data_IF_837147895505
#
_entry.id   IF_837147895505
#
_cell.length_a   1.000
_cell.length_b   1.000
_cell.length_c   1.000
_cell.angle_alpha   90.00
_cell.angle_beta   90.00
_cell.angle_gamma   90.00
#
_symmetry.space_group_name_H-M   'P 1'
#
loop_
_entity.id
_entity.type
_entity.pdbx_description
1 polymer ?
#
# COMPACT_ATOMS: atom_id res chain seq x y z
N UNK A 1 25.75 -1.33 22.67
CA UNK A 1 25.31 -3.12 22.37
C UNK A 1 24.31 -3.51 23.50
N UNK A 2 23.59 -4.00 23.00
CA UNK A 2 22.45 -4.72 24.56
C UNK A 2 22.66 -6.23 24.27
N UNK A 3 22.16 -6.80 24.98
CA UNK A 3 21.89 -8.12 24.95
C UNK A 3 20.33 -8.41 25.18
N UNK A 4 19.87 -9.54 24.34
CA UNK A 4 18.18 -9.76 24.97
C UNK A 4 18.03 -11.09 24.71
N UNK A 5 17.07 -12.01 25.46
CA UNK A 5 16.53 -13.06 25.53
C UNK A 5 15.30 -12.69 24.62
N UNK A 6 14.79 -13.76 23.21
CA UNK A 6 13.23 -13.70 22.89
C UNK A 6 12.94 -15.48 23.12
N UNK A 7 12.05 -15.60 24.15
CA UNK A 7 11.26 -16.63 24.32
C UNK A 7 9.83 -16.63 23.86
N UNK A 8 10.08 -17.64 23.28
CA UNK A 8 8.16 -18.40 22.75
C UNK A 8 7.30 -18.75 23.56
N UNK A 9 6.80 -17.99 24.67
CA UNK A 9 5.46 -19.18 25.14
C UNK A 9 4.00 -18.90 25.07
N UNK A 10 3.53 -19.47 25.89
CA UNK A 10 1.64 -19.11 25.69
C UNK A 10 1.12 -18.59 27.19
N UNK A 11 0.24 -17.87 26.89
CA UNK A 11 0.09 -16.57 27.79
C UNK A 11 -1.36 -17.22 27.71
N UNK A 12 -2.45 -17.47 28.82
CA UNK A 12 -3.47 -17.50 28.90
C UNK A 12 -4.16 -15.68 29.78
N UNK A 13 -4.97 -15.66 28.93
CA UNK A 13 -5.93 -14.13 29.40
C UNK A 13 -7.25 -15.08 29.35
N UNK A 14 -8.30 -14.75 30.69
CA UNK A 14 -10.07 -14.84 30.41
C UNK A 14 -10.22 -16.78 30.35
N UNK A 15 -9.00 -17.14 30.51
CA UNK A 15 -9.65 -18.43 30.25
C UNK A 15 -8.69 -19.19 28.79
N UNK A 16 -8.87 -18.01 27.96
CA UNK A 16 -8.23 -18.49 26.84
C UNK A 16 -6.67 -18.45 26.36
N UNK A 17 -6.23 -19.62 25.75
CA UNK A 17 -4.55 -19.28 25.33
C UNK A 17 -4.01 -18.59 24.41
N UNK A 18 -3.05 -17.91 24.17
CA UNK A 18 -2.71 -17.35 23.01
C UNK A 18 -1.17 -17.90 22.82
N UNK A 19 -0.37 -17.24 21.62
CA UNK A 19 0.65 -18.04 21.28
C UNK A 19 1.26 -16.26 22.04
N UNK A 20 2.27 -16.30 22.70
CA UNK A 20 3.52 -15.18 22.75
C UNK A 20 4.87 -15.10 22.98
N UNK A 21 5.82 -13.71 22.26
CA UNK A 21 6.95 -13.99 22.36
C UNK A 21 7.23 -12.82 23.49
N UNK A 22 8.04 -13.34 24.50
CA UNK A 22 8.75 -12.74 25.22
C UNK A 22 9.66 -11.99 25.23
N UNK A 23 10.08 -10.75 25.57
CA UNK A 23 11.26 -9.90 25.30
C UNK A 23 12.04 -9.80 26.44
N UNK A 24 13.14 -10.55 26.93
CA UNK A 24 13.52 -10.05 28.20
C UNK A 24 14.82 -8.83 28.31
N UNK A 25 14.24 -8.71 29.62
CA UNK A 25 14.69 -6.77 29.06
C UNK A 25 15.51 -6.94 30.99
N UNK A 26 17.00 -6.89 30.55
CA UNK A 26 17.75 -6.62 32.32
C UNK A 26 17.02 -5.70 33.02
N UNK A 27 17.14 -4.33 32.36
CA UNK A 27 17.13 -3.09 32.74
C UNK A 27 16.12 -2.11 32.20
N UNK A 28 14.94 -1.88 32.17
CA UNK A 28 14.15 -1.40 31.34
C UNK A 28 14.51 0.05 32.11
N UNK A 29 15.05 0.63 32.81
CA UNK A 29 15.18 2.31 32.96
C UNK A 29 16.91 2.75 31.19
N UNK A 30 17.39 1.55 31.45
CA UNK A 30 18.88 1.47 30.52
C UNK A 30 19.27 0.93 28.93
N UNK A 31 17.41 0.57 28.64
CA UNK A 31 17.19 0.50 27.09
C UNK A 31 17.36 1.43 26.13
N UNK A 32 18.69 1.25 25.25
CA UNK A 32 18.74 2.21 24.06
C UNK A 32 18.42 1.62 22.60
N UNK A 33 18.13 0.39 22.56
CA UNK A 33 18.03 -0.21 21.23
C UNK A 33 16.90 -0.76 21.86
N UNK A 34 15.91 -0.12 20.36
CA UNK A 34 14.80 -0.76 20.49
C UNK A 34 13.84 -0.02 21.75
N UNK A 35 14.10 1.20 21.86
CA UNK A 35 13.19 1.94 23.39
C UNK A 35 12.19 1.60 23.26
N UNK A 36 11.51 0.95 24.54
CA UNK A 36 10.14 0.83 25.07
C UNK A 36 9.65 2.47 25.53
N UNK A 37 8.38 2.87 24.76
CA UNK A 37 7.35 4.07 25.43
C UNK A 37 6.58 3.60 26.12
N UNK A 38 6.67 3.59 27.26
CA UNK A 38 5.88 3.08 28.69
C UNK A 38 4.51 4.36 28.38
N UNK A 39 3.15 3.34 27.99
CA UNK A 39 1.83 4.24 27.98
C UNK A 39 1.31 4.31 29.23
N UNK A 40 1.06 2.75 30.01
CA UNK A 40 0.10 2.74 31.02
C UNK A 40 0.98 1.85 31.86
N UNK A 41 0.61 2.66 33.62
CA UNK A 41 1.17 1.77 34.23
C UNK A 41 2.50 2.44 35.39
N UNK A 42 3.15 1.29 36.36
CA UNK A 42 4.50 1.93 36.99
C UNK A 42 5.21 1.16 35.66
N UNK A 43 6.41 2.28 36.02
CA UNK A 43 7.39 2.51 35.20
C UNK A 43 8.80 2.96 36.34
N UNK A 44 9.72 2.10 36.30
CA UNK A 44 10.27 0.81 35.67
C UNK A 44 9.51 -0.32 36.58
N UNK A 45 9.13 -1.47 36.15
CA UNK A 45 8.39 -2.52 36.40
C UNK A 45 9.19 -3.49 37.83
N UNK A 46 8.43 -4.01 38.63
CA UNK A 46 8.92 -4.86 39.45
C UNK A 46 9.58 -5.98 39.05
N UNK A 47 10.04 -7.05 39.40
CA UNK A 47 10.60 -7.86 39.28
C UNK A 47 9.91 -9.02 38.96
N UNK A 48 8.42 -8.81 38.79
CA UNK A 48 7.81 -10.38 38.91
C UNK A 48 6.44 -9.61 37.88
N UNK A 49 6.86 -8.74 37.34
CA UNK A 49 5.10 -8.08 35.89
C UNK A 49 5.44 -8.54 34.77
N UNK A 50 4.52 -8.96 34.05
CA UNK A 50 4.47 -9.08 33.14
C UNK A 50 3.82 -7.14 31.97
N UNK A 51 5.01 -7.13 31.44
CA UNK A 51 4.78 -5.92 30.47
C UNK A 51 3.70 -6.27 29.49
N UNK A 52 2.63 -5.80 28.76
CA UNK A 52 2.17 -6.27 27.69
C UNK A 52 2.37 -5.24 26.46
N UNK A 53 2.70 -5.48 25.45
CA UNK A 53 2.57 -4.41 23.99
C UNK A 53 1.25 -4.05 24.03
N UNK A 54 1.26 -2.62 23.52
CA UNK A 54 -0.52 -2.00 23.20
C UNK A 54 -1.29 -2.73 22.25
N UNK A 55 -0.60 -3.05 20.80
CA UNK A 55 -1.30 -3.54 19.73
C UNK A 55 -1.66 -5.18 20.25
N UNK A 56 -1.55 -5.62 20.90
CA UNK A 56 -1.63 -7.16 21.75
C UNK A 56 -2.55 -6.93 22.49
N UNK A 57 -3.32 -6.19 23.46
CA UNK A 57 -4.20 -5.82 24.13
C UNK A 57 -5.53 -6.00 23.82
N UNK A 58 -5.70 -5.57 22.33
CA UNK A 58 -7.08 -5.19 21.27
C UNK A 58 -7.23 -7.10 21.15
N UNK A 59 -6.30 -7.58 20.58
CA UNK A 59 -6.19 -9.83 20.34
C UNK A 59 -6.21 -9.79 21.36
N UNK A 60 -5.74 -10.00 22.81
CA UNK A 60 -6.11 -10.97 23.98
C UNK A 60 -7.01 -10.63 24.91
N UNK A 61 -7.37 -9.36 24.96
CA UNK A 61 -8.68 -9.11 25.70
C UNK A 61 -7.74 -8.29 26.95
N UNK A 62 -6.44 -8.50 27.41
CA UNK A 62 -5.88 -8.24 28.73
C UNK A 62 -6.10 -6.91 29.13
N UNK A 63 -6.31 -6.65 30.76
CA UNK A 63 -6.05 -4.94 30.79
C UNK A 63 -5.24 -4.99 32.03
N UNK A 64 -4.91 -4.04 32.09
CA UNK A 64 -3.70 -3.43 33.43
C UNK A 64 -4.30 -3.79 34.53
N UNK A 65 -3.69 -5.05 35.45
CA UNK A 65 -4.31 -4.98 36.53
C UNK A 65 -4.65 -6.80 36.54
N UNK A 66 -4.40 -7.56 35.29
CA UNK A 66 -4.96 -8.88 34.90
C UNK A 66 -3.69 -10.06 35.40
N UNK A 67 -4.28 -11.07 36.07
CA UNK A 67 -3.17 -11.68 35.97
C UNK A 67 -2.92 -13.00 34.99
N UNK A 68 -2.02 -13.01 34.70
CA UNK A 68 -2.09 -13.48 33.20
C UNK A 68 -1.03 -14.87 33.60
N UNK A 69 -2.06 -15.86 33.08
CA UNK A 69 -0.77 -17.30 33.23
C UNK A 69 0.01 -17.28 31.86
N UNK A 70 1.34 -17.66 32.23
CA UNK A 70 2.12 -17.60 31.34
C UNK A 70 2.72 -18.93 31.58
N UNK A 71 3.27 -19.73 30.47
CA UNK A 71 3.36 -21.41 30.46
C UNK A 71 4.52 -21.36 28.94
N UNK A 72 6.17 -22.13 29.61
CA UNK A 72 7.02 -22.03 28.32
C UNK A 72 7.37 -23.39 27.98
N UNK A 73 7.38 -24.19 27.17
CA UNK A 73 6.94 -25.10 27.02
C UNK A 73 5.80 -26.22 27.80
N UNK A 74 6.15 -27.23 28.59
CA UNK A 74 5.58 -28.29 29.16
C UNK A 74 5.61 -27.45 31.09
N UNK A 75 6.54 -26.54 31.01
CA UNK A 75 6.62 -25.94 32.73
C UNK A 75 4.83 -25.57 32.98
N UNK A 76 4.80 -26.00 34.69
CA UNK A 76 3.47 -25.45 34.74
C UNK A 76 3.44 -23.84 34.92
N UNK A 77 2.21 -23.80 34.27
CA UNK A 77 2.03 -22.49 34.02
C UNK A 77 2.14 -21.28 35.84
N UNK A 78 2.66 -20.02 35.21
CA UNK A 78 3.61 -19.19 36.39
C UNK A 78 2.02 -18.16 36.29
N UNK A 79 1.45 -17.95 37.32
CA UNK A 79 0.57 -16.17 37.08
C UNK A 79 1.47 -14.97 37.55
N UNK A 80 1.78 -14.04 36.64
CA UNK A 80 2.54 -12.72 36.28
C UNK A 80 1.48 -11.45 36.46
N UNK A 81 1.37 -10.48 37.36
CA UNK A 81 0.28 -9.98 36.91
C UNK A 81 0.70 -8.84 35.71
N UNK A 82 -0.06 -8.26 35.40
CA UNK A 82 0.00 -7.45 34.09
C UNK A 82 0.09 -5.58 34.46
N UNK A 83 1.19 -5.20 34.85
CA UNK A 83 2.03 -4.21 35.34
C UNK A 83 1.76 -2.79 34.42
N UNK A 84 1.87 -2.90 33.43
CA UNK A 84 2.25 -2.12 32.18
C UNK A 84 1.65 -2.13 30.96
N UNK A 85 1.49 -1.03 30.28
CA UNK A 85 1.28 -1.46 28.89
C UNK A 85 2.52 -0.01 28.43
N UNK A 86 3.44 -1.07 26.98
CA UNK A 86 4.43 -0.31 26.23
C UNK A 86 4.02 -0.59 24.72
N UNK A 87 4.24 0.46 23.93
CA UNK A 87 4.47 0.58 22.94
C UNK A 87 6.27 0.64 22.65
N UNK A 88 6.01 -0.82 21.89
CA UNK A 88 7.34 -0.76 20.73
C UNK A 88 7.06 -0.91 19.03
N UNK A 89 7.82 0.49 18.76
CA UNK A 89 7.35 0.08 17.36
C UNK A 89 8.22 -0.50 16.24
N UNK A 90 9.34 -0.94 16.78
CA UNK A 90 9.94 -2.05 15.60
C UNK A 90 8.99 -3.34 16.03
N UNK A 91 7.95 -3.80 16.46
CA UNK A 91 7.47 -5.04 16.32
C UNK A 91 6.03 -4.64 15.01
N UNK A 92 6.03 -5.98 14.51
CA UNK A 92 4.63 -6.11 13.65
C UNK A 92 3.57 -5.66 15.29
N UNK A 93 2.17 -5.16 14.56
CA UNK A 93 1.06 -5.43 15.69
C UNK A 93 0.77 -6.66 15.74
N UNK A 94 0.49 -7.25 16.90
CA UNK A 94 -0.15 -7.90 17.41
C UNK A 94 -1.12 -8.84 17.08
N UNK A 95 -2.25 -8.07 16.80
CA UNK A 95 -3.52 -8.69 16.19
C UNK A 95 -2.70 -9.08 14.56
N UNK A 96 -2.02 -8.72 14.09
CA UNK A 96 -1.58 -9.06 12.81
C UNK A 96 -0.63 -10.87 12.54
N UNK A 97 -0.11 -10.42 13.64
CA UNK A 97 1.24 -11.77 14.09
C UNK A 97 0.08 -12.89 14.48
N UNK A 98 -1.17 -12.46 15.05
CA UNK A 98 -1.86 -13.25 16.19
C UNK A 98 -0.96 -13.84 17.59
N UNK A 99 -0.30 -12.41 17.74
CA UNK A 99 0.84 -12.94 19.41
C UNK A 99 0.57 -11.94 19.75
N UNK A 100 0.68 -12.21 21.10
CA UNK A 100 0.68 -11.34 22.21
C UNK A 100 2.14 -11.39 22.85
N UNK A 101 2.60 -9.81 22.14
CA UNK A 101 4.53 -9.35 22.24
C UNK A 101 4.19 -9.02 24.07
N UNK A 102 4.94 -9.71 24.98
CA UNK A 102 5.14 -9.16 26.27
C UNK A 102 7.17 -8.74 26.88
N UNK A 103 7.20 -7.67 27.36
CA UNK A 103 8.27 -8.01 27.99
C UNK A 103 8.27 -8.16 29.88
N UNK A 104 9.58 -9.03 29.76
CA UNK A 104 9.63 -9.31 31.19
C UNK A 104 10.78 -9.84 31.63
N UNK A 105 11.01 -9.86 33.17
CA UNK A 105 12.72 -9.42 33.48
C UNK A 105 12.86 -10.82 33.24
N UNK A 106 14.36 -10.73 33.47
CA UNK A 106 14.95 -11.82 34.08
C UNK A 106 14.62 -13.09 34.90
N UNK A 107 14.26 -12.28 36.24
CA UNK A 107 13.32 -13.18 37.48
C UNK A 107 12.72 -13.86 37.10
N UNK A 108 11.36 -12.74 36.16
CA UNK A 108 10.14 -13.59 35.90
C UNK A 108 10.15 -14.86 34.77
N UNK A 109 11.20 -14.75 34.00
CA UNK A 109 11.51 -15.61 33.13
C UNK A 109 12.15 -17.15 33.76
N UNK A 110 12.80 -17.12 34.94
CA UNK A 110 13.68 -17.74 35.79
C UNK A 110 12.10 -18.43 36.75
N UNK A 111 11.51 -17.67 36.87
CA UNK A 111 10.27 -18.49 37.62
C UNK A 111 9.30 -19.38 36.98
N UNK A 112 9.32 -18.69 35.42
CA UNK A 112 8.54 -19.81 34.44
C UNK A 112 9.71 -21.65 34.13
N UNK A 113 10.99 -21.23 34.66
CA UNK A 113 11.42 -22.05 33.97
C UNK A 113 12.23 -22.53 32.96
N UNK A 114 11.91 -20.89 32.39
CA UNK A 114 12.66 -20.91 30.87
C UNK A 114 13.83 -19.99 30.67
N UNK A 115 15.05 -20.55 30.63
CA UNK A 115 16.84 -20.24 30.11
C UNK A 115 16.98 -18.43 30.55
N UNK A 116 17.59 -18.43 31.62
CA UNK A 116 18.12 -17.26 31.85
C UNK A 116 18.95 -16.51 30.55
N UNK A 117 19.51 -17.21 30.21
CA UNK A 117 21.04 -17.00 28.97
C UNK A 117 20.30 -16.18 28.35
N UNK A 118 21.13 -14.65 27.71
CA UNK A 118 20.67 -14.25 27.13
C UNK A 118 21.02 -14.66 25.01
N UNK A 119 20.41 -14.68 24.34
CA UNK A 119 20.50 -15.47 23.42
C UNK A 119 20.74 -14.54 21.70
N UNK A 120 20.01 -13.00 21.81
CA UNK A 120 20.55 -12.30 21.48
C UNK A 120 21.35 -11.01 21.18
N UNK A 121 22.20 -10.23 20.80
CA UNK A 121 22.70 -9.40 20.85
C UNK A 121 22.77 -8.38 19.75
N UNK A 122 22.12 -7.15 20.35
CA UNK A 122 22.32 -6.27 19.32
C UNK A 122 23.27 -4.56 19.27
N UNK A 123 23.10 -4.37 18.02
CA UNK A 123 24.23 -3.69 17.39
C UNK A 123 24.05 -2.35 16.86
N UNK A 124 24.33 -1.04 17.48
CA UNK A 124 24.03 -0.02 16.53
C UNK A 124 25.14 0.02 16.19
N UNK A 125 25.25 0.80 14.80
CA UNK A 125 26.21 1.05 14.35
C UNK A 125 26.37 2.81 14.45
N UNK A 126 27.15 3.37 14.76
CA UNK A 126 27.38 4.72 14.80
C UNK A 126 27.39 5.67 13.45
N UNK A 127 28.60 4.92 12.35
CA UNK A 127 28.75 5.53 11.06
C UNK A 127 27.32 5.43 10.59
N UNK A 128 26.64 6.58 10.28
CA UNK A 128 25.29 6.98 9.33
C UNK A 128 25.39 6.84 7.68
N UNK A 129 27.10 7.00 7.27
CA UNK A 129 27.35 6.76 5.94
C UNK A 129 27.55 5.38 5.64
N UNK A 130 27.15 4.23 6.26
CA UNK A 130 27.51 3.21 5.55
C UNK A 130 25.84 2.63 5.06
N UNK A 131 25.98 2.20 3.75
CA UNK A 131 25.20 0.99 3.15
C UNK A 131 24.98 0.10 4.14
N UNK A 132 23.69 -1.02 3.89
CA UNK A 132 23.25 -2.24 4.28
C UNK A 132 24.68 -3.16 4.30
N UNK A 133 25.36 -3.12 2.90
CA UNK A 133 26.55 -4.06 2.70
C UNK A 133 27.47 -3.65 3.89
N UNK A 134 27.95 -2.48 3.96
CA UNK A 134 29.04 -1.46 4.94
C UNK A 134 28.41 -2.25 6.27
N UNK A 135 27.38 -2.20 6.94
CA UNK A 135 26.84 -2.78 8.33
C UNK A 135 26.99 -4.08 8.18
N UNK A 136 26.49 -4.52 6.88
CA UNK A 136 27.09 -5.54 7.24
C UNK A 136 28.43 -6.07 6.86
N UNK A 137 29.48 -6.00 6.84
CA UNK A 137 30.42 -6.38 6.81
C UNK A 137 30.81 -6.02 8.01
N UNK A 138 30.85 -4.90 8.76
CA UNK A 138 31.33 -5.18 10.00
C UNK A 138 30.50 -5.58 11.11
N UNK A 139 29.22 -6.20 11.12
CA UNK A 139 28.93 -7.15 11.84
C UNK A 139 29.24 -8.42 11.71
N UNK A 140 29.54 -8.99 10.55
CA UNK A 140 30.67 -9.90 9.48
C UNK A 140 31.76 -10.21 10.77
N UNK A 141 32.59 -8.78 10.72
CA UNK A 141 34.03 -8.67 11.20
C UNK A 141 33.52 -9.11 12.88
N UNK A 142 32.29 -8.47 13.66
CA UNK A 142 32.20 -8.88 15.08
C UNK A 142 31.84 -10.11 15.04
N UNK A 143 30.85 -11.21 14.27
CA UNK A 143 30.75 -12.43 14.33
C UNK A 143 31.55 -12.96 14.22
N UNK A 144 33.00 -13.07 13.31
CA UNK A 144 33.97 -13.58 13.73
C UNK A 144 35.46 -13.21 15.04
N UNK A 145 34.91 -12.54 15.95
CA UNK A 145 35.58 -12.22 16.80
C UNK A 145 34.92 -13.33 18.15
N UNK A 146 32.98 -13.34 17.70
CA UNK A 146 32.24 -14.47 18.97
C UNK A 146 33.22 -15.95 18.48
N UNK A 147 32.84 -15.94 17.32
CA UNK A 147 32.71 -17.60 16.68
C UNK A 147 34.51 -18.16 17.36
N UNK A 148 35.74 -17.02 17.30
CA UNK A 148 36.91 -17.47 17.55
C UNK A 148 36.98 -17.22 19.60
N UNK A 149 35.81 -17.01 19.74
CA UNK A 149 35.57 -17.17 21.51
C UNK A 149 34.70 -18.24 21.76
N UNK A 150 34.57 -18.76 21.06
CA UNK A 150 33.59 -20.31 20.90
C UNK A 150 31.91 -19.54 20.87
N UNK A 151 31.81 -19.14 20.84
CA UNK A 151 30.26 -18.84 20.28
C UNK A 151 29.73 -18.78 19.07
N UNK A 152 28.63 -19.64 18.96
CA UNK A 152 28.17 -20.18 17.66
C UNK A 152 27.22 -18.74 17.07
N UNK A 153 27.60 -18.07 16.43
CA UNK A 153 26.11 -17.06 15.74
C UNK A 153 25.57 -18.00 14.79
N UNK A 154 24.18 -17.80 14.99
CA UNK A 154 23.34 -19.13 14.18
C UNK A 154 22.85 -18.05 12.81
N UNK A 155 22.51 -16.68 13.15
CA UNK A 155 21.73 -15.87 12.14
C UNK A 155 22.13 -14.41 12.71
N UNK A 156 22.29 -13.78 11.27
CA UNK A 156 22.70 -11.82 11.18
C UNK A 156 21.38 -11.65 10.67
N UNK A 157 20.63 -10.60 11.23
CA UNK A 157 20.05 -9.48 11.01
C UNK A 157 20.61 -8.31 10.99
N UNK A 158 20.28 -7.79 9.30
CA UNK A 158 20.84 -6.28 9.05
C UNK A 158 19.48 -5.88 8.45
N UNK A 159 18.81 -5.06 8.96
CA UNK A 159 17.89 -4.55 8.49
C UNK A 159 18.34 -2.91 7.49
N UNK A 160 17.52 -2.22 6.46
CA UNK A 160 18.15 -1.39 5.39
C UNK A 160 18.48 -0.01 6.46
N UNK A 161 19.49 0.37 6.77
CA UNK A 161 19.73 1.64 7.43
C UNK A 161 18.74 2.68 7.39
N UNK A 162 18.08 3.07 7.76
CA UNK A 162 17.14 4.56 7.73
C UNK A 162 15.92 3.87 7.27
N UNK A 163 15.07 3.13 7.30
CA UNK A 163 14.39 2.70 6.87
C UNK A 163 13.68 1.85 7.64
N UNK A 164 12.09 1.88 7.79
CA UNK A 164 11.10 0.84 8.97
C UNK A 164 11.32 -0.20 8.16
N UNK A 165 10.52 -1.15 9.45
CA UNK A 165 10.47 -2.79 9.01
C UNK A 165 9.76 -3.10 8.43
N UNK A 166 8.53 -2.24 8.22
CA UNK A 166 7.19 -2.57 7.79
C UNK A 166 7.00 -1.02 6.31
N UNK A 167 8.31 -0.68 6.28
CA UNK A 167 8.57 0.56 5.20
C UNK A 167 7.83 -0.07 3.54
N UNK A 168 8.67 -1.52 3.59
CA UNK A 168 7.68 -1.93 2.15
C UNK A 168 6.29 -2.44 1.97
N UNK A 169 5.90 -2.66 3.02
CA UNK A 169 4.28 -2.86 3.28
C UNK A 169 3.47 -1.05 3.06
N UNK A 170 4.07 -0.65 3.87
CA UNK A 170 3.79 1.15 3.88
C UNK A 170 3.89 1.34 2.33
N UNK A 171 4.95 1.53 1.46
CA UNK A 171 4.82 1.82 0.49
C UNK A 171 4.25 1.15 -0.74
N UNK A 172 3.83 -0.53 -0.43
CA UNK A 172 2.83 -0.86 -1.34
C UNK A 172 1.40 -0.09 -1.18
N UNK A 173 0.98 0.20 0.12
CA UNK A 173 -0.20 0.30 0.53
C UNK A 173 -0.69 2.19 -0.29
N UNK A 174 0.66 2.77 -0.10
CA UNK A 174 0.54 3.97 -0.92
C UNK A 174 0.71 4.41 -1.86
N UNK A 175 1.06 3.17 -2.54
CA UNK A 175 1.32 3.42 -4.42
C UNK A 175 0.02 2.71 -4.73
N UNK A 176 -0.69 1.24 -3.76
CA UNK A 176 -1.89 1.23 -4.62
C UNK A 176 -2.94 2.38 -4.95
N UNK A 177 -3.22 3.21 -3.39
CA UNK A 177 -3.91 4.00 -3.49
C UNK A 177 -3.59 5.35 -4.12
N UNK A 178 -2.30 5.32 -4.37
CA UNK A 178 -1.68 6.72 -5.68
C UNK A 178 -2.49 5.90 -6.63
N UNK A 179 -2.39 4.42 -6.88
CA UNK A 179 -3.48 4.18 -8.49
C UNK A 179 -4.51 4.18 -8.68
N UNK A 180 -5.31 4.05 -7.54
CA UNK A 180 -6.72 4.44 -7.33
C UNK A 180 -7.19 5.82 -7.28
N UNK A 181 -6.32 6.96 -6.95
CA UNK A 181 -6.28 8.24 -6.67
C UNK A 181 -6.10 8.84 -8.49
N UNK A 182 -5.17 8.32 -9.01
CA UNK A 182 -5.14 8.60 -10.56
C UNK A 182 -5.89 7.95 -11.34
N UNK A 183 -6.71 6.82 -11.16
CA UNK A 183 -8.10 6.18 -11.91
C UNK A 183 -9.41 7.17 -11.62
N UNK A 184 -9.34 7.87 -10.24
CA UNK A 184 -10.15 8.77 -9.87
C UNK A 184 -10.31 9.92 -10.79
N UNK A 185 -9.25 10.32 -10.59
CA UNK A 185 -9.02 11.41 -11.44
C UNK A 185 -9.19 11.40 -12.92
N UNK A 186 -8.80 10.73 -13.93
CA UNK A 186 -8.93 10.07 -15.07
C UNK A 186 -10.31 10.34 -15.18
N UNK A 187 -11.20 8.99 -14.18
CA UNK A 187 -12.37 9.33 -14.32
C UNK A 187 -13.27 10.57 -14.20
N UNK A 188 -12.69 11.63 -13.54
CA UNK A 188 -13.53 12.62 -13.05
C UNK A 188 -13.54 13.77 -14.50
N UNK A 189 -11.89 13.83 -14.82
CA UNK A 189 -12.10 13.84 -16.44
C UNK A 189 -12.94 14.31 -17.22
N UNK A 190 -12.92 12.64 -17.48
CA UNK A 190 -14.08 12.43 -18.16
C UNK A 190 -15.44 12.84 -18.02
N UNK A 191 -15.86 12.73 -16.85
CA UNK A 191 -17.34 13.41 -16.24
C UNK A 191 -17.49 14.87 -16.66
N UNK A 192 -16.39 15.48 -16.27
CA UNK A 192 -15.92 16.99 -16.91
C UNK A 192 -16.25 17.24 -18.65
N UNK A 193 -15.20 16.18 -19.06
CA UNK A 193 -16.05 15.78 -20.72
C UNK A 193 -17.12 15.69 -21.10
N UNK A 194 -17.67 15.04 -20.57
CA UNK A 194 -19.26 14.90 -20.91
C UNK A 194 -19.98 15.60 -20.31
N UNK A 195 -20.07 16.39 -19.03
CA UNK A 195 -20.11 17.70 -18.87
C UNK A 195 -20.14 19.08 -19.78
N UNK A 196 -18.77 19.32 -20.38
CA UNK A 196 -19.15 20.19 -21.05
C UNK A 196 -19.32 20.45 -22.29
N UNK A 197 -19.42 19.17 -22.53
CA UNK A 197 -19.73 18.52 -23.62
C UNK A 197 -21.55 18.71 -24.41
N UNK A 198 -22.00 18.23 -23.42
CA UNK A 198 -23.25 18.34 -23.12
C UNK A 198 -24.02 19.84 -23.17
N UNK A 199 -23.33 20.40 -22.53
CA UNK A 199 -23.81 21.90 -21.97
C UNK A 199 -23.44 22.88 -23.32
N UNK A 200 -22.11 22.60 -23.98
CA UNK A 200 -22.49 22.84 -25.42
C UNK A 200 -23.43 22.41 -26.53
N UNK A 201 -23.01 21.18 -26.43
CA UNK A 201 -24.70 21.05 -27.25
C UNK A 201 -25.68 21.50 -27.25
N UNK A 202 -26.09 21.91 -25.87
CA UNK A 202 -27.71 22.34 -25.22
C UNK A 202 -27.76 23.94 -26.00
N UNK A 203 -26.56 24.58 -26.28
CA UNK A 203 -25.91 26.10 -26.24
C UNK A 203 -25.44 26.35 -27.84
N UNK A 204 -25.80 25.81 -28.80
CA UNK A 204 -25.02 25.50 -30.25
C UNK A 204 -25.98 27.01 -30.65
N UNK A 205 -26.57 27.18 -30.54
CA UNK A 205 -27.56 27.99 -31.03
C UNK A 205 -27.27 29.29 -30.49
N UNK A 206 -27.09 29.64 -29.60
CA UNK A 206 -26.69 30.61 -28.57
C UNK A 206 -25.03 31.17 -29.19
N UNK A 207 -24.41 29.86 -29.27
CA UNK A 207 -23.12 30.33 -29.73
C UNK A 207 -23.01 30.50 -30.91
N UNK A 208 -24.09 30.52 -32.09
CA UNK A 208 -24.03 30.74 -33.47
C UNK A 208 -24.98 32.27 -33.28
N UNK A 209 -25.54 32.51 -32.44
CA UNK A 209 -25.92 33.75 -32.33
C UNK A 209 -24.81 35.27 -31.94
N UNK A 210 -24.19 34.65 -31.00
CA UNK A 210 -22.89 35.34 -30.31
C UNK A 210 -21.98 35.25 -31.15
N UNK A 211 -21.99 34.61 -32.15
CA UNK A 211 -20.82 34.53 -33.61
C UNK A 211 -21.18 35.65 -34.40
N UNK A 212 -22.80 35.67 -35.08
CA UNK A 212 -23.52 36.02 -36.12
C UNK A 212 -23.10 37.81 -35.53
N UNK A 213 -23.36 38.25 -34.28
CA UNK A 213 -22.85 39.22 -33.63
C UNK A 213 -21.69 40.19 -34.15
N UNK A 214 -21.04 38.95 -34.65
CA UNK A 214 -19.30 38.92 -34.42
C UNK A 214 -18.17 39.18 -33.14
N UNK A 215 -18.87 38.23 -32.47
CA UNK A 215 -17.84 37.34 -31.52
C UNK A 215 -16.67 36.42 -32.05
N UNK A 216 -15.64 36.64 -31.73
CA UNK A 216 -15.05 35.93 -31.87
C UNK A 216 -14.90 34.24 -30.98
N UNK A 217 -14.31 33.22 -32.21
CA UNK A 217 -14.60 31.52 -31.41
C UNK A 217 -13.06 31.62 -30.08
N UNK A 218 -12.77 32.30 -30.18
CA UNK A 218 -11.72 32.61 -29.01
C UNK A 218 -12.56 33.34 -27.74
N UNK A 219 -13.02 34.20 -27.90
CA UNK A 219 -14.55 34.80 -27.01
C UNK A 219 -15.28 33.87 -26.30
N UNK A 220 -15.70 33.27 -26.53
CA UNK A 220 -17.00 32.22 -27.01
C UNK A 220 -16.23 30.79 -26.01
N UNK A 221 -14.84 30.91 -26.54
CA UNK A 221 -14.24 29.28 -25.73
C UNK A 221 -13.58 29.85 -24.51
N UNK A 222 -13.40 31.28 -24.71
CA UNK A 222 -12.66 32.12 -22.73
C UNK A 222 -13.67 31.77 -21.89
N UNK A 223 -14.98 31.81 -22.42
CA UNK A 223 -16.58 32.04 -21.51
C UNK A 223 -16.51 30.94 -21.26
N UNK A 224 -16.43 29.42 -21.67
CA UNK A 224 -16.50 28.66 -21.44
C UNK A 224 -15.39 27.68 -20.54
N UNK A 225 -14.62 28.41 -21.08
CA UNK A 225 -13.29 27.86 -20.08
C UNK A 225 -13.05 28.67 -18.57
N UNK A 226 -13.76 29.91 -18.67
CA UNK A 226 -13.95 30.35 -17.56
C UNK A 226 -15.02 29.88 -16.69
N UNK A 227 -16.18 29.45 -17.12
CA UNK A 227 -17.24 28.08 -16.38
C UNK A 227 -16.42 26.98 -15.79
N UNK A 228 -15.79 26.40 -16.66
CA UNK A 228 -14.73 25.25 -16.49
C UNK A 228 -13.97 25.65 -14.99
N UNK A 229 -13.28 26.87 -15.10
CA UNK A 229 -12.03 27.01 -13.98
C UNK A 229 -13.11 27.90 -12.89
N UNK A 230 -14.39 28.22 -12.74
CA UNK A 230 -14.78 28.61 -11.69
C UNK A 230 -15.36 27.46 -10.84
N UNK A 231 -15.86 27.06 -11.66
CA UNK A 231 -16.53 25.04 -11.34
C UNK A 231 -15.43 24.37 -10.47
N UNK A 232 -14.18 24.46 -10.73
CA UNK A 232 -13.01 23.99 -10.56
C UNK A 232 -12.17 24.70 -9.07
N UNK A 233 -12.56 26.31 -9.31
CA UNK A 233 -12.16 26.70 -7.84
C UNK A 233 -13.18 26.43 -6.97
N UNK A 234 -14.49 26.47 -6.99
CA UNK A 234 -15.83 26.38 -6.29
C UNK A 234 -15.25 24.75 -5.87
N UNK A 235 -14.84 23.98 -6.45
CA UNK A 235 -14.75 22.09 -6.63
C UNK A 235 -13.64 22.33 -5.11
N UNK A 236 -13.01 22.75 -5.51
CA UNK A 236 -11.20 22.96 -4.11
C UNK A 236 -11.15 23.13 -3.21
N UNK A 237 -12.25 24.36 -3.73
CA UNK A 237 -12.55 25.35 -1.75
C UNK A 237 -13.21 24.24 -0.67
N UNK A 238 -14.29 23.79 -1.53
CA UNK A 238 -15.22 22.54 -0.49
C UNK A 238 -14.16 21.21 -0.70
N UNK A 239 -13.50 21.32 -1.27
CA UNK A 239 -12.88 19.26 -0.98
C UNK A 239 -11.69 19.70 -0.17
N UNK A 240 -10.74 20.38 -0.41
CA UNK A 240 -9.78 20.66 0.14
C UNK A 240 -10.09 20.63 1.87
N UNK A 241 -10.77 21.15 2.24
CA UNK A 241 -10.85 21.48 3.77
C UNK A 241 -11.54 19.83 4.39
N UNK A 242 -12.17 19.52 3.25
CA UNK A 242 -12.97 17.76 3.70
C UNK A 242 -11.88 16.84 3.59
N UNK A 243 -10.98 16.92 2.52
CA UNK A 243 -10.02 16.27 2.04
C UNK A 243 -9.13 16.09 3.23
N UNK A 244 -8.66 17.48 3.73
CA UNK A 244 -7.19 17.79 4.98
C UNK A 244 -8.33 16.72 6.40
N UNK A 245 -9.29 16.93 6.44
CA UNK A 245 -10.00 16.58 8.07
C UNK A 245 -10.62 14.92 8.10
N UNK A 246 -10.68 14.11 6.76
CA UNK A 246 -10.81 12.97 6.05
C UNK A 246 -9.15 12.37 6.41
N UNK A 247 -8.15 13.20 5.57
CA UNK A 247 -7.11 12.33 5.83
C UNK A 247 -6.61 12.31 6.60
N UNK A 248 -6.62 13.21 8.09
CA UNK A 248 -6.12 13.61 9.25
C UNK A 248 -6.83 12.41 10.05
N UNK A 249 -7.88 12.13 9.96
CA UNK A 249 -8.61 10.78 10.48
C UNK A 249 -8.17 9.50 10.15
N UNK A 250 -8.01 9.77 8.70
CA UNK A 250 -7.78 7.85 8.25
C UNK A 250 -6.52 7.91 8.40
N UNK A 251 -5.40 9.07 8.48
CA UNK A 251 -4.10 8.28 8.87
C UNK A 251 -3.71 8.06 10.46
N UNK A 252 -4.53 8.60 11.37
CA UNK A 252 -4.79 8.19 12.51
C UNK A 252 -5.01 7.06 13.09
N UNK A 253 -6.25 6.55 12.40
CA UNK A 253 -6.63 5.25 12.09
C UNK A 253 -5.59 3.93 11.74
N UNK A 254 -4.87 4.10 10.63
CA UNK A 254 -3.70 4.05 10.30
C UNK A 254 -2.94 3.96 11.49
N UNK A 255 -2.29 4.68 11.85
CA UNK A 255 -1.07 4.87 12.69
C UNK A 255 -1.19 3.90 13.99
N UNK A 256 -2.73 4.04 14.16
CA UNK A 256 -2.96 2.60 15.35
C UNK A 256 -3.16 1.74 14.94
N UNK A 257 -4.27 1.21 13.54
CA UNK A 257 -3.77 -0.06 13.60
C UNK A 257 -2.50 -0.38 12.80
N UNK A 258 -1.21 -0.05 12.68
CA UNK A 258 -0.23 0.03 12.70
C UNK A 258 0.84 -0.27 13.74
N UNK A 259 0.45 0.24 14.89
CA UNK A 259 1.15 0.73 15.90
C UNK A 259 2.23 1.64 15.91
N UNK A 260 1.92 2.53 15.04
CA UNK A 260 3.56 3.47 14.62
C UNK A 260 2.52 5.06 15.24
N UNK A 261 3.61 5.83 15.86
CA UNK A 261 3.57 7.13 16.47
C UNK A 261 3.41 8.20 15.08
N UNK A 262 2.27 8.86 15.18
CA UNK A 262 2.17 10.23 14.72
C UNK A 262 2.97 11.26 15.33
N UNK A 263 4.21 11.51 15.49
CA UNK A 263 4.73 12.71 16.12
C UNK A 263 4.16 13.85 15.26
N UNK A 264 4.46 14.07 14.20
CA UNK A 264 4.02 15.55 13.69
C UNK A 264 2.98 15.19 12.37
N UNK A 265 1.74 16.40 12.66
CA UNK A 265 0.65 16.22 11.75
C UNK A 265 1.14 17.15 10.40
N UNK A 266 2.31 17.10 10.80
CA UNK A 266 2.55 18.74 9.44
C UNK A 266 2.25 18.31 8.23
N UNK A 267 1.05 18.27 7.53
CA UNK A 267 0.83 18.03 5.69
C UNK A 267 1.74 18.92 5.19
N UNK A 268 2.56 18.70 4.31
CA UNK A 268 3.69 19.67 3.65
C UNK A 268 2.64 20.63 3.05
N UNK A 269 2.86 22.11 3.01
CA UNK A 269 2.36 23.02 2.16
C UNK A 269 2.38 22.99 0.88
N UNK A 270 3.24 22.38 -0.04
CA UNK A 270 3.69 21.58 -0.85
C UNK A 270 2.17 20.99 -1.54
N UNK A 271 2.04 19.86 -0.73
CA UNK A 271 0.98 19.05 -1.27
C UNK A 271 -0.60 19.84 -1.17
N UNK A 272 -0.79 20.55 0.00
CA UNK A 272 -1.76 21.12 -0.27
C UNK A 272 -2.01 22.43 -2.15
N UNK A 273 -0.73 23.00 -2.14
CA UNK A 273 -0.46 23.58 -3.11
C UNK A 273 -0.79 22.83 -4.42
N UNK A 274 -0.03 21.93 -4.67
CA UNK A 274 -0.37 20.89 -5.48
C UNK A 274 -1.89 20.10 -5.95
N UNK A 275 -2.89 19.96 -4.57
CA UNK A 275 -4.02 19.46 -5.05
C UNK A 275 -5.03 20.36 -5.52
N UNK A 276 -4.73 21.97 -4.80
CA UNK A 276 -5.41 23.09 -5.54
C UNK A 276 -5.11 22.96 -7.30
N UNK A 277 -3.90 23.11 -7.45
CA UNK A 277 -3.41 23.55 -8.82
C UNK A 277 -4.24 22.12 -9.40
N UNK A 278 -3.73 20.93 -9.60
CA UNK A 278 -4.52 19.65 -9.94
C UNK A 278 -5.84 19.52 -10.04
N UNK A 279 -6.81 20.25 -9.01
CA UNK A 279 -7.96 20.06 -8.84
C UNK A 279 -8.88 21.65 -9.65
N UNK A 280 -7.89 22.50 -9.79
CA UNK A 280 -8.51 23.69 -11.06
C UNK A 280 -8.09 23.71 -12.14
N UNK A 281 -6.70 22.93 -12.60
CA UNK A 281 -6.06 22.92 -14.14
C UNK A 281 -6.95 22.06 -14.47
N UNK A 282 -7.24 20.83 -14.15
CA UNK A 282 -7.55 19.40 -14.41
C UNK A 282 -8.62 19.75 -15.08
N UNK A 283 -10.03 20.01 -14.58
CA UNK A 283 -10.83 20.52 -15.44
C UNK A 283 -10.78 21.01 -16.37
N UNK A 284 -10.02 22.31 -16.22
CA UNK A 284 -9.90 23.39 -17.42
C UNK A 284 -9.35 22.42 -18.53
N UNK A 285 -8.16 21.58 -18.36
CA UNK A 285 -7.89 20.74 -19.96
C UNK A 285 -8.50 19.71 -20.25
N UNK A 286 -9.74 18.83 -19.10
CA UNK A 286 -10.60 18.21 -19.67
C UNK A 286 -11.92 19.16 -20.69
N UNK A 287 -11.92 20.24 -20.37
CA UNK A 287 -13.11 20.85 -20.74
C UNK A 287 -12.35 21.65 -22.13
N UNK A 288 -11.38 21.55 -22.14
CA UNK A 288 -10.45 22.26 -23.50
C UNK A 288 -10.41 21.73 -24.83
N UNK A 289 -10.43 20.01 -24.86
CA UNK A 289 -11.33 19.95 -26.27
C UNK A 289 -12.88 19.95 -26.55
N UNK A 290 -13.55 19.73 -25.49
CA UNK A 290 -15.18 19.64 -26.28
C UNK A 290 -15.30 21.18 -26.72
N UNK A 291 -15.31 22.18 -25.76
CA UNK A 291 -14.92 23.52 -25.86
C UNK A 291 -14.26 24.35 -27.78
N UNK A 292 -12.91 23.45 -27.40
CA UNK A 292 -12.82 23.65 -29.21
C UNK A 292 -12.82 23.38 -30.02
N UNK A 293 -13.80 22.18 -30.11
CA UNK A 293 -15.22 21.70 -30.98
C UNK A 293 -15.75 22.46 -30.85
N UNK A 294 -16.75 22.37 -29.68
CA UNK A 294 -18.05 23.64 -29.93
C UNK A 294 -17.73 24.95 -30.45
N UNK A 295 -16.78 25.95 -30.10
CA UNK A 295 -16.74 27.06 -30.75
C UNK A 295 -16.37 27.18 -31.91
N UNK A 296 -15.85 26.01 -32.26
CA UNK A 296 -15.16 26.18 -33.83
C UNK A 296 -16.50 25.53 -34.81
N UNK A 297 -17.51 25.22 -34.77
CA UNK A 297 -18.83 24.83 -35.23
C UNK A 297 -19.25 26.46 -36.42
N UNK A 298 -19.22 26.39 -37.54
CA UNK A 298 -19.61 27.73 -38.21
C UNK A 298 -21.04 28.29 -37.83
N UNK A 299 -21.57 29.31 -38.36
CA UNK A 299 -23.11 30.32 -37.56
C UNK A 299 -23.71 29.39 -38.63
N UNK A 300 -23.75 29.10 -40.11
CA UNK A 300 -24.61 28.22 -41.14
C UNK A 300 -24.99 26.91 -40.30
N UNK A 301 -23.98 26.13 -39.90
CA UNK A 301 -24.38 25.05 -39.29
C UNK A 301 -25.29 25.11 -37.73
N UNK A 302 -25.13 26.31 -37.05
CA UNK A 302 -25.77 26.19 -35.33
C UNK A 302 -26.79 26.90 -36.23
N UNK A 303 -27.02 27.63 -36.58
CA UNK A 303 -28.74 28.16 -37.47
C UNK A 303 -29.63 27.42 -38.05
N UNK A 304 -28.95 26.67 -38.99
CA UNK A 304 -29.60 25.59 -40.01
C UNK A 304 -30.18 24.22 -39.01
N UNK A 305 -29.54 23.81 -37.34
CA UNK A 305 -29.30 22.29 -36.97
C UNK A 305 -31.18 22.76 -36.55
N UNK A 306 -32.04 23.44 -36.89
CA UNK A 306 -33.22 23.27 -36.55
C UNK A 306 -34.07 23.03 -37.49
N UNK A 307 -33.40 22.49 -38.81
CA UNK A 307 -34.11 22.31 -39.88
C UNK A 307 -34.01 21.30 -40.58
N UNK A 308 -34.09 19.85 -40.63
CA UNK A 308 -34.02 18.81 -41.65
C UNK A 308 -32.70 18.21 -41.34
N UNK A 309 -33.02 17.17 -40.83
CA UNK A 309 -31.72 16.37 -40.86
C UNK A 309 -31.49 15.33 -39.90
N UNK A 310 -31.91 13.59 -39.50
CA UNK A 310 -31.98 12.82 -40.13
C UNK A 310 -31.09 12.13 -38.77
N UNK A 311 -31.80 10.89 -38.45
CA UNK A 311 -31.38 9.59 -38.24
C UNK A 311 -30.20 9.16 -38.70
N UNK A 312 -29.28 8.91 -37.98
CA UNK A 312 -27.78 8.20 -38.47
C UNK A 312 -26.42 8.76 -39.11
N UNK A 313 -26.07 9.39 -38.00
CA UNK A 313 -24.70 10.23 -38.46
C UNK A 313 -23.90 9.18 -37.41
N UNK A 314 -23.96 8.17 -37.34
CA UNK A 314 -22.36 7.22 -36.63
C UNK A 314 -20.52 7.68 -37.28
N UNK A 315 -20.53 8.39 -36.23
CA UNK A 315 -18.87 8.47 -36.49
C UNK A 315 -18.00 7.62 -36.14
N UNK A 316 -17.94 6.72 -37.36
CA UNK A 316 -16.64 5.15 -36.98
C UNK A 316 -15.35 6.39 -36.79
N UNK A 317 -14.62 6.16 -35.84
CA UNK A 317 -13.43 6.86 -36.07
C UNK A 317 -12.39 5.29 -36.21
N UNK A 318 -12.05 5.36 -37.68
CA UNK A 318 -11.20 4.24 -38.16
C UNK A 318 -9.51 4.41 -37.21
N UNK A 319 -8.91 3.66 -36.21
CA UNK A 319 -7.85 3.51 -36.22
C UNK A 319 -7.27 2.56 -36.90
N UNK A 320 -6.11 2.80 -37.78
CA UNK A 320 -5.18 2.11 -38.62
C UNK A 320 -4.07 1.01 -37.56
N UNK A 321 -4.19 0.20 -37.37
CA UNK A 321 -2.99 -0.79 -36.07
C UNK A 321 -2.90 -1.96 -37.33
N UNK A 322 -1.28 -2.12 -37.66
CA UNK A 322 -0.97 -3.75 -38.09
C UNK A 322 -1.81 -4.10 -39.33
N UNK A 323 -2.16 -3.17 -40.64
CA UNK A 323 -2.56 -3.83 -41.64
C UNK A 323 -3.39 -4.17 -42.18
N UNK A 324 -4.54 -4.21 -41.09
CA UNK A 324 -6.19 -4.90 -41.18
C UNK A 324 -7.13 -3.82 -40.45
N UNK A 325 -8.17 -3.05 -41.33
CA UNK A 325 -9.01 -2.18 -41.23
C UNK A 325 -10.16 -2.69 -40.10
N UNK A 326 -9.56 -2.30 -38.77
CA UNK A 326 -10.44 -2.98 -37.65
C UNK A 326 -11.94 -1.53 -37.61
N UNK A 327 -12.81 -1.67 -37.41
CA UNK A 327 -14.35 -0.91 -37.63
C UNK A 327 -14.89 -0.74 -36.60
N UNK A 328 -14.11 0.09 -35.27
CA UNK A 328 -14.56 0.27 -33.66
C UNK A 328 -15.88 0.62 -34.01
N UNK A 329 -16.88 0.39 -33.91
CA UNK A 329 -18.10 0.86 -32.92
C UNK A 329 -17.99 1.36 -31.62
N UNK A 330 -17.48 2.79 -31.28
CA UNK A 330 -17.69 3.09 -30.23
C UNK A 330 -18.93 3.24 -29.11
N UNK A 331 -19.56 2.37 -29.46
CA UNK A 331 -21.07 1.92 -29.38
C UNK A 331 -21.15 0.85 -28.30
N UNK A 332 -20.30 -0.11 -28.49
CA UNK A 332 -20.24 -1.40 -27.94
C UNK A 332 -19.72 -2.03 -26.93
N UNK A 333 -18.04 -0.74 -26.50
CA UNK A 333 -17.79 -1.32 -25.50
C UNK A 333 -17.61 -0.25 -24.27
N UNK A 334 -18.64 -0.60 -23.80
CA UNK A 334 -18.96 -1.03 -22.10
C UNK A 334 -19.94 -1.80 -21.36
N UNK A 335 -19.91 -3.20 -21.16
CA UNK A 335 -20.89 -3.51 -20.15
C UNK A 335 -21.39 -2.67 -19.30
N UNK A 336 -22.49 -2.12 -19.47
CA UNK A 336 -23.10 -1.58 -17.07
C UNK A 336 -23.69 -2.52 -16.63
N UNK A 337 -22.52 -2.76 -16.08
CA UNK A 337 -23.40 -3.85 -14.29
C UNK A 337 -24.04 -2.80 -13.89
N UNK A 338 -24.61 -2.78 -14.35
CA UNK A 338 -26.38 -2.31 -13.55
C UNK A 338 -27.01 -3.57 -13.16
N UNK A 339 -26.98 -3.72 -11.47
CA UNK A 339 -27.92 -4.93 -10.87
C UNK A 339 -29.35 -4.44 -11.05
N UNK A 340 -29.90 -5.40 -11.47
CA UNK A 340 -31.16 -5.79 -11.27
C UNK A 340 -31.42 -7.05 -12.57
N UNK A 341 -31.83 -7.94 -12.42
CA UNK A 341 -32.35 -8.92 -13.02
C UNK A 341 -33.81 -8.55 -13.37
N UNK A 342 -34.00 -8.98 -14.80
CA UNK A 342 -35.36 -9.39 -15.04
C UNK A 342 -35.57 -9.45 -16.46
N UNK A 343 -35.86 -11.05 -16.58
CA UNK A 343 -35.76 -11.21 -18.19
C UNK A 343 -37.13 -11.09 -18.70
N UNK A 344 -36.93 -10.81 -20.01
CA UNK A 344 -38.05 -11.42 -21.07
C UNK A 344 -37.42 -10.77 -22.57
N UNK A 345 -37.85 -12.11 -23.26
CA UNK A 345 -37.25 -12.33 -24.91
C UNK A 345 -38.81 -11.35 -25.85
N UNK A 346 -37.99 -10.27 -26.21
CA UNK A 346 -38.86 -9.97 -27.34
C UNK A 346 -39.10 -10.89 -28.59
N UNK A 347 -40.37 -11.39 -28.79
CA UNK A 347 -40.61 -12.32 -30.07
C UNK A 347 -42.05 -10.99 -30.72
N UNK A 348 -41.58 -11.65 -32.28
CA UNK A 348 -42.57 -11.38 -33.36
C UNK A 348 -42.74 -9.98 -33.67
N UNK A 349 -42.53 -9.39 -34.69
CA UNK A 349 -43.59 -10.20 -36.23
C UNK A 349 -42.74 -9.84 -37.09
N UNK A 350 -43.12 -10.28 -38.77
CA UNK A 350 -42.68 -10.37 -40.07
C UNK A 350 -43.36 -9.48 -40.84
N UNK A 351 -42.78 -9.20 -41.72
CA UNK A 351 -43.39 -8.95 -43.29
C UNK A 351 -42.40 -7.59 -44.19
N UNK A 352 -42.12 -8.17 -45.77
CA UNK A 352 -42.68 -8.88 -46.38
C UNK A 352 -41.75 -8.15 -48.02
N UNK A 353 -40.99 -8.97 -48.72
CA UNK A 353 -40.57 -8.80 -50.18
C UNK A 353 -39.58 -8.81 -50.38
N UNK A 354 -38.93 -9.40 -51.88
CA UNK A 354 -38.01 -10.53 -52.18
C UNK A 354 -36.82 -10.40 -52.30
N UNK A 355 -35.81 -11.07 -52.83
CA UNK A 355 -34.93 -11.75 -54.27
C UNK A 355 -33.68 -10.59 -53.77
N UNK A 356 -32.73 -11.84 -53.46
CA UNK A 356 -31.60 -11.93 -54.37
C UNK A 356 -30.31 -12.52 -53.56
N UNK A 357 -30.30 -13.90 -54.00
CA UNK A 357 -28.93 -14.82 -53.85
C UNK A 357 -27.92 -13.88 -53.04
N UNK A 358 -27.21 -15.00 -51.82
CA UNK A 358 -26.12 -14.41 -51.60
C UNK A 358 -25.96 -15.76 -50.61
N UNK A 359 -25.18 -16.79 -51.05
CA UNK A 359 -25.32 -18.24 -50.57
C UNK A 359 -24.00 -17.77 -48.93
N UNK A 360 -24.69 -18.62 -47.55
CA UNK A 360 -24.12 -18.90 -46.24
C UNK A 360 -23.41 -20.06 -46.76
N UNK A 361 -22.12 -20.05 -46.85
CA UNK A 361 -21.38 -21.23 -46.50
C UNK A 361 -20.98 -21.49 -45.01
N UNK A 362 -21.88 -22.64 -44.49
CA UNK A 362 -21.71 -23.41 -43.17
C UNK A 362 -20.23 -24.16 -43.34
N UNK A 363 -19.04 -23.75 -42.75
CA UNK A 363 -17.99 -24.70 -42.53
C UNK A 363 -18.67 -25.56 -41.04
N UNK A 364 -18.75 -27.00 -41.56
CA UNK A 364 -19.31 -27.95 -40.48
C UNK A 364 -18.03 -28.71 -39.74
N UNK A 365 -17.57 -28.79 -38.57
CA UNK A 365 -16.29 -28.94 -38.30
C UNK A 365 -16.48 -30.58 -37.80
N UNK A 366 -15.77 -31.23 -38.43
CA UNK A 366 -15.49 -32.86 -37.91
C UNK A 366 -14.02 -33.11 -37.60
N UNK A 367 -13.89 -34.11 -37.07
CA UNK A 367 -13.25 -34.69 -35.67
C UNK A 367 -12.35 -35.82 -36.24
N UNK A 368 -11.24 -36.04 -35.30
CA UNK A 368 -10.38 -37.37 -34.93
C UNK A 368 -9.33 -37.39 -36.33
N UNK A 369 -8.49 -38.60 -36.21
CA UNK A 369 -7.31 -38.73 -35.11
C UNK A 369 -5.90 -38.15 -34.87
N UNK A 370 -5.18 -38.54 -33.89
CA UNK A 370 -3.85 -38.80 -33.23
C UNK A 370 -2.90 -39.32 -33.99
N UNK A 371 -1.34 -39.27 -33.70
CA UNK A 371 -0.27 -40.13 -33.79
C UNK A 371 0.69 -39.20 -33.72
N UNK A 372 1.69 -39.97 -32.57
CA UNK A 372 3.00 -39.92 -31.87
C UNK A 372 4.20 -39.15 -32.94
N UNK A 373 4.87 -38.47 -31.83
CA UNK A 373 5.96 -39.48 -30.92
C UNK A 373 7.29 -38.44 -30.27
N UNK A 374 7.57 -38.64 -29.32
CA UNK A 374 9.09 -38.36 -29.21
C UNK A 374 9.74 -37.05 -28.51
N UNK A 375 10.04 -36.99 -27.23
CA UNK A 375 10.86 -36.70 -26.20
C UNK A 375 12.04 -35.35 -26.17
N UNK A 376 12.60 -35.67 -24.83
CA UNK A 376 12.79 -33.93 -24.70
C UNK A 376 14.47 -33.45 -24.78
N UNK A 377 15.06 -32.46 -24.93
CA UNK A 377 16.28 -31.94 -24.24
C UNK A 377 16.27 -30.80 -23.62
N UNK A 378 16.55 -31.09 -21.95
CA UNK A 378 17.19 -30.13 -21.12
C UNK A 378 18.34 -29.34 -21.43
N UNK A 379 18.93 -28.39 -21.65
CA UNK A 379 20.27 -27.39 -20.83
C UNK A 379 19.64 -25.79 -20.31
N UNK A 380 20.00 -25.62 -19.42
CA UNK A 380 21.36 -24.76 -18.52
C UNK A 380 20.94 -23.26 -19.01
N UNK A 381 20.43 -23.07 -17.62
CA UNK A 381 21.38 -22.02 -17.12
C UNK A 381 22.24 -20.46 -17.69
N UNK A 382 21.94 -19.56 -17.09
CA UNK A 382 23.10 -18.16 -17.07
C UNK A 382 22.35 -17.10 -16.06
N UNK A 383 23.33 -16.28 -14.98
CA UNK A 383 23.21 -15.90 -14.13
C UNK A 383 24.01 -14.67 -14.82
N UNK A 384 23.48 -13.58 -14.58
CA UNK A 384 24.09 -12.02 -15.14
C UNK A 384 24.06 -10.93 -13.64
N UNK A 385 24.54 -10.52 -13.46
CA UNK A 385 24.90 -9.60 -11.89
C UNK A 385 25.28 -7.73 -12.83
N UNK A 386 24.59 -6.81 -12.31
CA UNK A 386 24.16 -5.98 -13.07
C UNK A 386 25.36 -4.81 -12.71
N UNK A 387 25.73 -3.43 -13.36
CA UNK A 387 26.11 -2.15 -12.66
C UNK A 387 25.34 -0.98 -13.13
N UNK A 388 25.80 -0.09 -12.80
CA UNK A 388 25.81 1.23 -11.58
C UNK A 388 24.96 2.17 -11.37
N UNK A 389 24.35 2.70 -10.75
CA UNK A 389 24.12 4.13 -10.08
C UNK A 389 22.96 5.12 -10.72
N UNK A 390 22.04 5.27 -9.68
CA UNK A 390 21.27 6.76 -9.89
C UNK A 390 21.32 7.32 -8.40
N UNK A 391 21.86 8.30 -8.13
CA UNK A 391 21.91 9.10 -6.89
C UNK A 391 20.25 9.82 -6.73
N UNK A 392 19.54 9.99 -6.02
CA UNK A 392 18.24 9.88 -5.15
C UNK A 392 18.68 10.91 -4.48
N UNK A 393 18.39 11.78 -4.58
CA UNK A 393 18.14 13.30 -3.06
C UNK A 393 17.40 12.25 -2.19
N UNK A 394 17.85 12.68 -0.98
CA UNK A 394 17.52 12.49 0.21
C UNK A 394 15.79 13.54 0.39
N UNK A 395 14.81 12.72 1.13
CA UNK A 395 14.13 13.75 1.95
C UNK A 395 14.37 13.73 3.18
N UNK A 396 13.75 14.62 3.95
CA UNK A 396 14.08 15.12 5.68
C UNK A 396 13.69 13.79 6.52
N UNK A 397 13.24 12.43 6.03
CA UNK A 397 12.58 11.25 6.93
C UNK A 397 14.04 10.53 7.16
N UNK A 398 15.02 10.45 6.74
CA UNK A 398 16.08 9.82 7.00
C UNK A 398 16.52 9.66 8.06
N UNK A 399 16.45 11.15 8.70
CA UNK A 399 17.21 11.16 10.18
C UNK A 399 16.66 10.07 11.66
N UNK A 400 15.90 9.43 11.24
CA UNK A 400 15.56 9.19 12.29
C UNK A 400 15.45 7.64 12.98
N UNK A 401 16.36 7.39 12.01
CA UNK A 401 16.15 5.29 12.05
C UNK A 401 17.67 5.02 12.05
N UNK A 402 18.93 5.35 12.62
CA UNK A 402 19.98 4.36 13.08
C UNK A 402 20.17 2.92 12.31
N UNK A 403 20.81 2.73 11.68
CA UNK A 403 20.80 1.44 11.43
C UNK A 403 21.01 0.07 12.45
N UNK A 404 20.51 -0.85 13.01
CA UNK A 404 20.48 -1.82 14.06
C UNK A 404 21.30 -3.02 13.20
N UNK A 405 21.50 -3.78 14.26
CA UNK A 405 21.81 -5.06 13.66
C UNK A 405 21.54 -6.17 14.87
N UNK A 406 20.66 -7.50 14.52
CA UNK A 406 20.46 -8.66 15.51
C UNK A 406 21.13 -9.94 15.16
N UNK A 407 22.28 -10.04 15.83
CA UNK A 407 22.79 -11.56 16.43
C UNK A 407 22.20 -12.37 16.96
N UNK A 408 21.61 -13.79 16.71
CA UNK A 408 20.78 -15.04 17.42
C UNK A 408 21.60 -16.23 17.73
N UNK A 409 22.20 -16.52 18.96
CA UNK A 409 22.24 -18.27 19.33
C UNK A 409 23.00 -18.29 20.67
N UNK A 410 22.81 -18.84 21.28
CA UNK A 410 23.57 -19.46 22.62
C UNK A 410 23.17 -20.70 23.14
N UNK A 411 23.92 -21.87 23.03
CA UNK A 411 23.31 -22.98 23.75
C UNK A 411 24.74 -23.33 24.59
N UNK A 412 24.96 -23.49 25.78
CA UNK A 412 25.38 -23.45 26.42
C UNK A 412 25.83 -25.71 26.68
N UNK A 413 26.53 -26.14 25.88
CA UNK A 413 26.93 -27.81 26.31
C UNK A 413 28.26 -27.32 26.43
N UNK A 414 28.92 -27.34 27.60
CA UNK A 414 29.89 -28.09 27.54
C UNK A 414 30.28 -29.36 27.28
N UNK A 415 31.06 -30.14 26.17
CA UNK A 415 31.68 -30.93 25.79
C UNK A 415 33.38 -31.13 25.73
N UNK A 416 33.91 -32.30 26.06
CA UNK A 416 35.31 -31.94 26.78
C UNK A 416 36.26 -31.94 26.08
N UNK A 417 37.43 -31.30 26.49
CA UNK A 417 38.11 -31.65 25.97
C UNK A 417 39.10 -32.68 25.08
N UNK A 418 39.53 -32.26 24.21
CA UNK A 418 40.79 -33.66 23.60
C UNK A 418 41.81 -33.06 23.67
N UNK A 419 42.55 -33.07 24.62
CA UNK A 419 44.00 -33.26 24.16
C UNK A 419 44.71 -34.09 23.30
N UNK A 420 45.96 -33.71 22.72
CA UNK A 420 46.35 -34.62 22.11
C UNK A 420 47.38 -35.79 21.71
N UNK A 421 47.35 -36.84 21.30
CA UNK A 421 48.08 -37.85 21.35
C UNK A 421 48.66 -38.19 19.76
N UNK A 422 50.05 -38.16 19.73
CA UNK A 422 50.99 -38.42 19.17
C UNK A 422 51.02 -38.11 17.57
#
# INVERSE_FOLDING_TARGET
>A
MQARRTTAARVQVGGSWFTAILYTVEDFSAVTIGTLRPEVGAWPPDDASFIIERSSLDFSGAAVGDDVRVSWEAAPPVALPVRGVVRDVGLAPGWMEHVVYGFVTRRALERMGAPSTLDALQLVVRDRSLDQAGVRAVVRAVMRDLEGMGVRVRDIDVPVPGEHVHAAQMDSLLYTQGAFALMALALSAFLVVNLIAAMLTGQVREIGIMKAVGAQWQQVAALYLAVATTLGVAAVAVALPISLVAGRRYAGLKADLLNFPIDDVAIPWWVIVLQAIVGVVLPVLAASIPVWRGCRISVNDALRDVGIAGAGGGGSVVMRVGGSRVRCCFRCAMPFVGANGWRSPCSRWPRGGPSSSARTTCVRRSSVPLTSSLRPSATTSSCASPSPSRRRRRSAWSDAWPGYATLRGWTGDAAPSCAPTA
#
